data_IF_798412305817
#
_entry.id   IF_798412305817
#
_cell.length_a   1.000
_cell.length_b   1.000
_cell.length_c   1.000
_cell.angle_alpha   90.00
_cell.angle_beta   90.00
_cell.angle_gamma   90.00
#
_symmetry.space_group_name_H-M   'P 1'
#
loop_
_entity.id
_entity.type
_entity.pdbx_description
1 polymer ?
#
# COMPACT_ATOMS: atom_id res chain seq x y z
N UNK A 1 61.25 -31.86 18.10
CA UNK A 1 60.80 -30.92 18.00
C UNK A 1 59.61 -30.83 16.84
N UNK A 2 59.01 -30.09 16.50
CA UNK A 2 57.68 -29.22 15.62
C UNK A 2 56.34 -30.27 15.67
N UNK A 3 55.71 -29.19 15.62
CA UNK A 3 54.15 -29.43 15.53
C UNK A 3 53.36 -29.82 15.98
N UNK A 4 52.69 -29.20 16.76
CA UNK A 4 51.33 -29.20 17.16
C UNK A 4 50.33 -28.01 17.91
N UNK A 5 50.74 -26.62 17.33
CA UNK A 5 50.15 -25.42 17.46
C UNK A 5 49.87 -24.78 16.77
N UNK A 6 49.13 -25.23 15.73
CA UNK A 6 48.27 -24.52 14.92
C UNK A 6 46.68 -25.14 14.80
N UNK A 7 46.28 -25.31 15.60
CA UNK A 7 44.54 -25.34 15.31
C UNK A 7 43.70 -24.47 16.30
N UNK A 8 44.26 -23.81 17.43
CA UNK A 8 43.40 -23.04 18.18
C UNK A 8 43.36 -21.59 17.79
N UNK A 9 43.52 -21.29 16.55
CA UNK A 9 43.28 -19.73 16.35
C UNK A 9 42.30 -19.34 14.94
N UNK A 10 41.82 -20.54 14.51
CA UNK A 10 40.74 -20.77 13.51
C UNK A 10 38.93 -20.68 14.38
N UNK A 11 38.94 -20.86 15.75
CA UNK A 11 37.68 -20.58 16.19
C UNK A 11 37.22 -19.51 17.09
N UNK A 12 38.14 -18.12 16.95
CA UNK A 12 38.34 -17.04 17.34
C UNK A 12 37.58 -16.12 16.10
N UNK A 13 37.01 -16.68 14.91
CA UNK A 13 36.42 -15.77 13.88
C UNK A 13 34.59 -15.71 14.06
N UNK A 14 34.24 -16.59 15.17
CA UNK A 14 32.79 -16.97 15.68
C UNK A 14 32.73 -15.57 15.81
N UNK A 15 32.43 -14.31 15.40
CA UNK A 15 32.18 -13.10 16.09
C UNK A 15 30.88 -12.85 15.63
N UNK A 16 30.20 -13.00 17.50
CA UNK A 16 28.39 -13.40 16.80
C UNK A 16 27.68 -12.50 15.87
N UNK A 17 27.30 -13.15 15.22
CA UNK A 17 26.92 -12.59 13.78
C UNK A 17 25.37 -12.34 14.84
N UNK A 18 25.50 -10.88 15.50
CA UNK A 18 24.16 -10.20 16.29
C UNK A 18 23.08 -10.66 14.58
N UNK A 19 22.01 -11.49 14.73
CA UNK A 19 21.29 -11.37 13.56
C UNK A 19 20.40 -10.35 13.71
N UNK A 20 20.80 -9.68 12.60
CA UNK A 20 20.22 -8.50 11.82
C UNK A 20 18.69 -8.53 12.79
N UNK A 21 18.55 -7.08 13.23
CA UNK A 21 17.12 -7.04 14.05
C UNK A 21 15.59 -6.75 13.07
N UNK A 22 15.24 -8.34 13.11
CA UNK A 22 14.28 -8.68 11.94
C UNK A 22 13.12 -7.33 11.87
N UNK A 23 12.92 -6.90 13.15
CA UNK A 23 12.05 -5.91 12.80
C UNK A 23 12.25 -4.87 12.00
N UNK A 24 10.84 -4.80 11.09
CA UNK A 24 11.10 -2.94 10.98
C UNK A 24 11.39 -2.15 10.77
N UNK A 25 11.91 -1.14 10.69
CA UNK A 25 12.38 0.25 11.05
C UNK A 25 11.35 0.70 11.26
N UNK A 26 11.26 1.39 12.58
CA UNK A 26 10.13 2.47 12.85
C UNK A 26 9.95 3.55 12.33
N UNK A 27 10.70 3.56 11.46
CA UNK A 27 10.12 4.64 10.17
C UNK A 27 9.37 4.57 9.23
N UNK A 28 9.35 3.08 9.00
CA UNK A 28 8.31 2.52 7.47
C UNK A 28 7.20 3.34 8.40
N UNK A 29 6.39 3.32 7.19
CA UNK A 29 4.86 3.73 6.88
C UNK A 29 4.32 2.34 7.84
N UNK A 30 3.55 2.54 9.06
CA UNK A 30 2.70 1.31 9.44
C UNK A 30 1.31 1.59 9.06
N UNK A 31 0.72 0.69 8.97
CA UNK A 31 -0.31 -0.08 8.25
C UNK A 31 -1.34 -0.63 8.83
N UNK A 32 -2.77 -0.04 9.59
CA UNK A 32 -3.82 -0.96 10.71
C UNK A 32 -4.58 -1.09 9.50
N UNK A 33 -5.12 -2.11 9.45
CA UNK A 33 -6.55 -2.50 8.22
C UNK A 33 -7.56 -2.86 9.03
N UNK A 34 -8.75 -2.37 9.40
CA UNK A 34 -9.87 -3.33 9.85
C UNK A 34 -10.93 -3.61 8.47
N UNK A 35 -10.85 -4.53 7.77
CA UNK A 35 -11.49 -5.33 6.98
C UNK A 35 -12.82 -5.77 7.04
N UNK A 36 -14.07 -5.76 6.83
CA UNK A 36 -15.15 -6.47 6.66
C UNK A 36 -15.42 -6.94 4.92
N UNK A 37 -14.82 -8.13 4.66
CA UNK A 37 -14.72 -9.24 3.58
C UNK A 37 -16.29 -9.58 3.12
N UNK A 38 -16.99 -8.61 2.96
CA UNK A 38 -18.03 -9.65 2.32
C UNK A 38 -18.18 -10.66 0.50
N UNK A 39 -17.57 -11.90 0.83
CA UNK A 39 -17.40 -13.03 -0.34
C UNK A 39 -17.92 -12.72 -1.15
N UNK A 40 -19.24 -13.07 -0.69
CA UNK A 40 -20.57 -13.38 -1.54
C UNK A 40 -21.46 -11.92 -2.29
N UNK A 41 -21.04 -10.85 -1.81
CA UNK A 41 -21.58 -9.60 -2.53
C UNK A 41 -20.25 -9.10 -3.27
N UNK A 42 -19.28 -9.54 -3.79
CA UNK A 42 -17.95 -9.02 -4.31
C UNK A 42 -17.40 -8.18 -3.54
N UNK A 43 -17.18 -7.30 -2.48
CA UNK A 43 -16.42 -6.43 -1.94
C UNK A 43 -15.85 -6.33 -0.26
N UNK A 44 -15.33 -5.36 -0.36
CA UNK A 44 -14.41 -5.49 0.65
C UNK A 44 -14.84 -4.04 1.24
N UNK A 45 -15.11 -3.49 2.76
CA UNK A 45 -15.36 -2.53 3.18
C UNK A 45 -13.95 -2.50 4.36
N UNK A 46 -13.70 -1.24 4.02
CA UNK A 46 -11.90 -0.75 4.54
C UNK A 46 -11.75 0.20 5.53
N UNK A 47 -11.23 0.16 6.57
CA UNK A 47 -11.29 1.39 7.38
C UNK A 47 -9.70 1.18 7.36
N UNK A 48 -8.79 1.77 6.98
CA UNK A 48 -7.08 2.32 6.98
C UNK A 48 -6.65 3.34 7.47
N UNK A 49 -6.04 2.78 8.97
CA UNK A 49 -5.18 3.72 9.22
C UNK A 49 -3.23 3.61 8.79
N UNK A 50 -2.97 4.73 8.61
CA UNK A 50 -2.00 4.91 8.36
C UNK A 50 -1.26 5.62 9.49
N UNK A 51 -0.02 5.27 9.82
CA UNK A 51 1.31 6.33 10.31
C UNK A 51 2.38 6.32 9.91
N UNK A 52 2.84 8.07 9.27
CA UNK A 52 3.93 7.67 8.15
C UNK A 52 4.56 9.25 9.27
N UNK A 53 6.16 8.91 9.10
CA UNK A 53 7.15 9.83 9.12
C UNK A 53 7.52 10.87 7.89
N UNK A 54 7.69 11.49 8.09
CA UNK A 54 8.41 12.78 7.05
C UNK A 54 10.04 12.45 6.87
N UNK A 55 10.58 11.69 6.18
CA UNK A 55 12.37 11.10 5.99
C UNK A 55 12.32 12.30 5.26
N UNK A 56 11.96 13.27 4.41
CA UNK A 56 12.21 14.52 3.55
C UNK A 56 13.39 15.66 4.61
N UNK A 57 14.30 16.53 4.38
CA UNK A 57 14.55 17.40 3.95
C UNK A 57 13.58 18.62 4.40
N UNK A 58 12.53 18.75 4.02
CA UNK A 58 11.34 19.91 3.59
C UNK A 58 10.41 19.34 4.74
N UNK A 59 9.25 20.08 5.14
CA UNK A 59 7.95 19.65 5.44
C UNK A 59 7.05 19.58 4.37
N UNK A 60 6.51 18.86 4.78
CA UNK A 60 5.19 18.16 3.51
C UNK A 60 4.22 18.31 3.90
N UNK A 61 3.41 18.94 2.93
CA UNK A 61 2.16 19.77 2.94
C UNK A 61 0.97 18.64 2.61
N UNK A 62 1.38 17.66 1.93
CA UNK A 62 0.57 16.76 1.57
C UNK A 62 0.65 15.46 1.59
N UNK A 63 -0.09 14.54 1.44
CA UNK A 63 0.43 12.98 1.60
C UNK A 63 -0.37 12.64 0.36
N UNK A 64 0.27 11.54 -0.74
CA UNK A 64 0.10 10.99 -1.71
C UNK A 64 -0.10 9.47 -1.69
N UNK A 65 -1.23 9.19 -1.35
CA UNK A 65 -1.16 7.38 -2.43
C UNK A 65 -1.76 6.72 -3.32
N UNK A 66 -0.75 5.95 -3.32
CA UNK A 66 -1.08 5.54 -5.05
C UNK A 66 -2.28 4.00 -4.66
N UNK A 67 -3.54 4.17 -5.09
CA UNK A 67 -4.34 3.67 -5.15
C UNK A 67 -4.68 2.85 -6.42
N UNK A 68 -3.76 1.42 -6.55
CA UNK A 68 -4.15 0.70 -7.59
C UNK A 68 -5.80 0.17 -8.11
N UNK A 69 -6.59 0.12 -6.98
CA UNK A 69 -7.76 0.03 -7.79
C UNK A 69 -8.63 0.65 -8.11
N UNK A 70 -8.44 2.44 -8.52
CA UNK A 70 -9.06 3.59 -9.20
C UNK A 70 -8.08 3.86 -10.31
N UNK A 71 -7.51 2.92 -10.83
CA UNK A 71 -6.66 2.76 -12.07
C UNK A 71 -7.99 3.04 -13.10
N UNK A 72 -7.68 4.03 -14.17
CA UNK A 72 -8.72 4.08 -15.29
C UNK A 72 -8.52 2.99 -16.47
N UNK A 73 -9.49 2.08 -16.26
CA UNK A 73 -9.59 0.84 -17.32
C UNK A 73 -9.20 1.67 -18.88
N UNK A 74 -8.68 0.48 -19.59
CA UNK A 74 -8.61 1.27 -21.03
C UNK A 74 -10.17 1.02 -21.60
N UNK A 75 -11.07 1.84 -22.90
CA UNK A 75 -11.92 2.58 -23.19
C UNK A 75 -11.68 2.54 -24.64
N UNK A 76 -10.95 2.12 -25.42
CA UNK A 76 -10.70 1.97 -26.77
C UNK A 76 -10.63 0.74 -27.33
N UNK A 77 -11.08 0.34 -28.62
CA UNK A 77 -10.77 -0.72 -28.92
C UNK A 77 -9.15 -1.35 -29.30
N UNK A 78 -8.59 0.24 -29.01
CA UNK A 78 -6.89 -0.16 -29.85
C UNK A 78 -6.11 -0.22 -28.10
N UNK A 79 -6.94 0.36 -27.07
CA UNK A 79 -5.96 0.78 -26.17
C UNK A 79 -6.44 -0.57 -25.26
N UNK A 80 -7.68 -1.32 -25.35
CA UNK A 80 -7.67 -3.03 -24.72
C UNK A 80 -7.15 -4.09 -25.75
N UNK A 81 -7.11 -3.72 -27.28
CA UNK A 81 -5.75 -4.37 -28.08
C UNK A 81 -4.65 -4.41 -27.31
N UNK A 82 -4.07 -3.31 -26.87
CA UNK A 82 -3.03 -2.89 -26.25
C UNK A 82 -2.31 -3.89 -25.28
N UNK A 83 -3.45 -3.60 -24.48
CA UNK A 83 -3.39 -4.06 -22.71
C UNK A 83 -3.65 -5.56 -22.77
N UNK A 84 -4.04 -6.27 -23.86
CA UNK A 84 -4.59 -7.78 -24.06
C UNK A 84 -3.44 -8.52 -24.50
N UNK A 85 -2.49 -7.43 -25.49
CA UNK A 85 -0.94 -8.18 -25.99
C UNK A 85 -0.31 -8.36 -24.43
N UNK A 86 -0.15 -7.31 -24.26
CA UNK A 86 0.56 -7.16 -22.48
C UNK A 86 0.43 -8.40 -21.44
N UNK A 87 -0.90 -8.46 -21.61
CA UNK A 87 -1.49 -10.06 -20.60
C UNK A 87 -1.61 -11.31 -21.15
N UNK A 88 -0.83 -11.34 -22.66
CA UNK A 88 -0.07 -12.45 -23.08
C UNK A 88 1.12 -12.88 -22.91
N UNK A 89 1.92 -11.68 -21.88
CA UNK A 89 3.54 -12.06 -22.08
C UNK A 89 3.58 -12.29 -20.44
N UNK A 90 2.31 -11.71 -19.84
CA UNK A 90 2.30 -12.46 -18.59
C UNK A 90 1.32 -14.02 -18.30
N UNK A 91 1.34 -14.40 -19.53
CA UNK A 91 0.21 -15.66 -19.58
C UNK A 91 -1.01 -15.67 -18.71
N UNK A 92 -1.55 -14.56 -18.98
CA UNK A 92 -2.99 -14.46 -18.87
C UNK A 92 -4.22 -14.29 -19.79
N UNK A 93 -4.77 -14.94 -19.88
CA UNK A 93 -5.96 -14.41 -21.05
C UNK A 93 -7.02 -13.19 -20.76
N UNK A 94 -6.81 -12.44 -21.78
CA UNK A 94 -7.56 -11.14 -21.59
C UNK A 94 -8.69 -11.11 -20.44
N UNK A 95 -9.54 -11.60 -21.22
CA UNK A 95 -10.99 -11.78 -20.99
C UNK A 95 -11.40 -11.76 -19.37
N UNK A 96 -10.39 -12.73 -18.89
CA UNK A 96 -10.26 -13.49 -17.55
C UNK A 96 -9.79 -12.51 -16.04
N UNK A 97 -9.01 -11.55 -17.29
CA UNK A 97 -8.15 -10.77 -16.01
C UNK A 97 -8.27 -9.18 -16.53
N UNK A 98 -9.28 -8.62 -17.77
CA UNK A 98 -9.11 -6.93 -17.70
C UNK A 98 -11.03 -6.71 -16.69
N UNK A 99 -10.71 -6.06 -16.12
CA UNK A 99 -11.54 -5.24 -15.49
C UNK A 99 -12.00 -3.76 -16.06
N UNK A 100 -13.17 -3.49 -16.35
CA UNK A 100 -13.28 -2.33 -17.25
C UNK A 100 -13.95 -1.04 -15.70
N UNK A 101 -14.20 -1.22 -14.81
CA UNK A 101 -14.59 -0.61 -14.01
C UNK A 101 -13.80 -0.06 -12.84
N UNK A 102 -14.34 0.87 -12.84
CA UNK A 102 -13.28 1.46 -11.41
C UNK A 102 -13.41 0.72 -10.43
N UNK A 103 -12.93 -0.12 -9.23
CA UNK A 103 -13.24 -0.91 -8.20
C UNK A 103 -12.98 -0.24 -6.74
N UNK A 104 -12.50 1.02 -6.99
CA UNK A 104 -12.69 1.88 -5.38
C UNK A 104 -13.45 3.14 -5.65
N UNK A 105 -13.87 2.88 -4.31
CA UNK A 105 -14.97 4.15 -3.74
C UNK A 105 -14.33 4.35 -2.41
N UNK A 106 -13.78 5.89 -2.65
CA UNK A 106 -13.27 6.58 -0.95
C UNK A 106 -14.55 7.21 -0.66
N UNK A 107 -14.70 6.83 0.17
CA UNK A 107 -15.83 7.56 1.67
C UNK A 107 -15.72 8.72 2.17
N UNK A 108 -14.22 8.71 2.89
CA UNK A 108 -13.92 9.37 3.94
C UNK A 108 -12.20 9.58 4.43
N UNK A 109 -11.51 10.52 4.16
CA UNK A 109 -10.39 10.54 4.67
C UNK A 109 -9.88 11.60 6.00
N UNK A 110 -9.45 10.89 7.20
CA UNK A 110 -9.17 11.75 8.53
C UNK A 110 -8.20 11.77 8.84
N UNK A 111 -7.48 13.07 9.77
CA UNK A 111 -6.30 13.11 10.63
C UNK A 111 -6.73 12.89 11.63
N UNK A 112 -6.18 11.31 12.24
CA UNK A 112 -6.12 11.30 13.81
C UNK A 112 -4.84 11.97 14.93
N UNK A 113 -5.28 12.55 15.27
CA UNK A 113 -4.19 13.04 16.75
C UNK A 113 -5.19 12.38 18.29
N UNK A 114 -4.20 12.28 18.64
CA UNK A 114 -4.15 11.51 19.93
C UNK A 114 -4.48 12.57 21.32
N UNK A 115 -5.39 12.60 21.93
CA UNK A 115 -5.96 14.03 22.73
C UNK A 115 -5.92 13.37 23.82
N UNK A 116 -5.27 12.82 25.10
CA UNK A 116 -5.39 12.07 26.27
C UNK A 116 -5.72 10.46 25.85
N UNK A 117 -6.43 9.83 26.34
CA UNK A 117 -7.03 8.69 26.31
C UNK A 117 -7.95 8.25 24.61
N UNK A 118 -8.40 9.81 24.19
CA UNK A 118 -9.18 9.35 23.28
C UNK A 118 -8.41 9.85 21.70
N UNK A 119 -8.92 9.86 20.53
CA UNK A 119 -8.51 9.95 19.05
C UNK A 119 -9.74 10.74 18.68
N UNK A 120 -8.50 12.32 18.63
CA UNK A 120 -9.99 13.46 17.40
C UNK A 120 -9.63 12.86 16.26
N UNK A 121 -10.68 13.02 15.42
CA UNK A 121 -11.05 12.80 13.85
C UNK A 121 -11.02 13.83 13.03
N UNK A 122 -10.35 14.48 12.43
CA UNK A 122 -10.75 15.57 11.45
C UNK A 122 -10.36 15.67 10.13
N UNK A 123 -11.48 15.42 9.24
CA UNK A 123 -11.81 15.45 7.88
C UNK A 123 -10.82 16.22 7.29
N UNK A 124 -10.26 15.61 6.23
CA UNK A 124 -9.10 15.97 5.36
C UNK A 124 -9.94 16.34 3.85
N UNK A 125 -9.17 17.82 3.18
CA UNK A 125 -9.78 17.63 1.87
C UNK A 125 -8.61 16.52 1.13
N UNK A 126 -9.59 16.29 -0.01
CA UNK A 126 -8.54 15.33 -0.77
C UNK A 126 -8.92 15.69 -2.35
N UNK A 127 -8.03 15.40 -3.61
CA UNK A 127 -8.40 15.00 -4.86
C UNK A 127 -7.77 13.85 -5.16
N UNK A 128 -8.20 14.00 -6.55
CA UNK A 128 -7.34 12.81 -7.46
C UNK A 128 -6.50 13.68 -8.14
N UNK A 129 -5.29 13.14 -8.23
CA UNK A 129 -4.44 13.63 -9.32
C UNK A 129 -4.91 13.97 -11.14
N UNK A 130 -4.79 14.64 -12.08
CA UNK A 130 -5.28 15.00 -12.99
C UNK A 130 -4.48 13.72 -13.95
N UNK A 131 -3.44 13.73 -13.93
CA UNK A 131 -2.82 12.84 -15.04
C UNK A 131 -2.11 11.41 -14.32
N UNK A 132 -2.40 11.23 -13.19
CA UNK A 132 -1.93 9.68 -12.28
C UNK A 132 -3.53 9.38 -11.77
N UNK A 133 -4.50 8.95 -12.53
CA UNK A 133 -5.43 8.83 -11.79
C UNK A 133 -6.01 7.68 -10.86
N UNK A 134 -4.35 6.91 -10.19
CA UNK A 134 -4.55 6.02 -8.89
C UNK A 134 -4.14 7.07 -8.00
N UNK A 135 -3.08 8.14 -8.32
CA UNK A 135 -2.74 8.91 -6.98
C UNK A 135 -3.73 9.86 -6.58
N UNK A 136 -3.96 9.43 -5.25
CA UNK A 136 -4.60 10.36 -4.15
C UNK A 136 -3.99 11.33 -3.30
N UNK A 137 -4.60 12.34 -3.86
CA UNK A 137 -3.63 13.67 -2.93
C UNK A 137 -4.64 13.76 -1.82
N UNK A 138 -4.00 13.67 -0.54
CA UNK A 138 -4.62 14.49 0.79
C UNK A 138 -3.95 15.55 1.42
N UNK A 139 -4.48 16.70 1.52
CA UNK A 139 -3.98 17.87 2.18
C UNK A 139 -4.00 17.74 3.62
N UNK A 140 -2.53 18.42 4.30
CA UNK A 140 -2.27 18.37 5.15
C UNK A 140 -2.93 19.58 6.01
N UNK A 141 -3.52 19.99 7.00
CA UNK A 141 -4.01 20.92 8.02
C UNK A 141 -2.84 21.98 8.18
N UNK A 142 -1.63 21.23 8.36
CA UNK A 142 0.01 21.43 8.95
C UNK A 142 0.64 20.86 8.14
N UNK A 143 1.75 21.66 7.42
CA UNK A 143 2.95 21.36 7.18
C UNK A 143 3.97 20.03 8.02
N UNK A 144 4.15 18.81 7.87
CA UNK A 144 4.92 17.92 8.68
C UNK A 144 6.07 18.31 8.92
N UNK A 145 6.74 18.58 9.47
CA UNK A 145 8.33 19.19 9.42
C UNK A 145 9.15 17.37 9.07
N UNK A 146 10.33 17.92 8.53
CA UNK A 146 11.51 16.68 8.73
C UNK A 146 11.39 15.96 10.22
N UNK A 147 11.30 15.00 9.79
CA UNK A 147 11.38 13.93 11.47
C UNK A 147 10.27 13.77 11.87
N UNK A 148 9.27 14.57 11.52
CA UNK A 148 7.36 14.69 12.44
C UNK A 148 6.78 13.58 11.63
N UNK A 149 5.76 13.24 12.51
CA UNK A 149 4.44 12.43 11.99
C UNK A 149 3.72 12.69 11.54
N UNK A 150 2.66 12.05 10.96
CA UNK A 150 1.16 12.35 10.62
C UNK A 150 0.93 10.81 10.81
N UNK A 151 -0.54 10.56 11.10
CA UNK A 151 -1.68 9.45 11.80
C UNK A 151 -2.94 9.70 10.64
N UNK A 152 -3.25 9.16 9.30
CA UNK A 152 -4.39 9.48 8.77
C UNK A 152 -5.55 8.22 8.67
N UNK A 153 -6.93 7.90 8.21
CA UNK A 153 -7.85 7.25 8.15
C UNK A 153 -8.01 7.52 6.90
N UNK A 154 -8.27 6.01 6.09
CA UNK A 154 -9.07 6.00 5.24
C UNK A 154 -10.34 5.33 5.15
N UNK A 155 -11.54 5.76 4.95
CA UNK A 155 -12.58 4.77 4.46
C UNK A 155 -12.68 4.50 3.18
N UNK A 156 -12.93 3.50 2.60
CA UNK A 156 -13.43 3.19 1.30
C UNK A 156 -14.24 1.44 1.52
N UNK A 157 -14.84 1.32 -0.26
CA UNK A 157 -15.01 0.09 -0.94
C UNK A 157 -14.32 0.05 -1.82
N UNK A 158 -13.68 -1.40 -1.59
CA UNK A 158 -13.17 -1.80 -3.42
C UNK A 158 -14.47 -2.86 -3.88
N UNK A 159 -14.24 -3.04 -5.14
CA UNK A 159 -14.89 -3.91 -5.92
C UNK A 159 -14.07 -5.49 -5.72
N UNK A 160 -14.71 -6.41 -5.64
CA UNK A 160 -13.60 -7.84 -6.01
C UNK A 160 -14.07 -8.46 -6.89
N UNK A 161 -13.80 -8.13 -8.24
CA UNK A 161 -14.87 -8.66 -9.78
C UNK A 161 -14.27 -10.15 -9.69
N UNK A 162 -15.08 -10.30 -10.63
CA UNK A 162 -14.39 -12.30 -10.79
C UNK A 162 -13.88 -12.11 -11.95
N UNK A 163 -12.44 -11.74 -11.91
CA UNK A 163 -10.99 -11.45 -12.84
C UNK A 163 -10.06 -11.97 -12.07
N UNK A 164 -8.92 -12.67 -12.73
CA UNK A 164 -7.97 -12.90 -12.45
C UNK A 164 -6.50 -11.38 -11.99
N UNK A 165 -5.81 -11.25 -11.11
CA UNK A 165 -5.48 -10.23 -10.74
C UNK A 165 -4.49 -9.89 -9.62
N UNK A 166 -4.44 -8.69 -8.86
CA UNK A 166 -4.26 -7.87 -7.47
C UNK A 166 -5.52 -8.53 -6.86
N UNK A 167 -6.30 -7.64 -6.64
CA UNK A 167 -7.26 -8.24 -6.12
C UNK A 167 -8.75 -8.77 -6.74
N UNK A 168 -9.87 -9.34 -6.27
CA UNK A 168 -10.68 -10.15 -6.64
C UNK A 168 -11.19 -11.37 -6.74
N UNK A 169 -11.75 -11.90 -7.11
CA UNK A 169 -12.17 -13.42 -6.97
C UNK A 169 -12.01 -14.11 -7.80
N UNK A 170 -11.12 -15.41 -8.22
CA UNK A 170 -11.32 -16.23 -9.55
C UNK A 170 -11.41 -17.48 -8.78
N UNK A 171 -12.40 -18.38 -9.61
CA UNK A 171 -12.35 -19.78 -9.88
C UNK A 171 -12.33 -20.15 -7.82
N UNK A 172 -12.77 -19.57 -7.14
CA UNK A 172 -14.08 -19.23 -5.80
C UNK A 172 -12.24 -19.31 -4.99
N UNK A 173 -11.11 -18.63 -5.73
CA UNK A 173 -10.44 -18.08 -4.39
C UNK A 173 -10.48 -16.31 -4.42
N UNK A 174 -10.69 -16.06 -2.82
CA UNK A 174 -10.48 -14.32 -3.06
C UNK A 174 -8.90 -13.83 -2.59
N UNK A 175 -8.91 -13.39 -3.09
CA UNK A 175 -6.88 -12.40 -3.17
C UNK A 175 -7.02 -11.21 -2.59
N UNK A 176 -6.27 -10.50 -1.61
CA UNK A 176 -5.98 -9.27 -1.67
C UNK A 176 -4.52 -8.66 -1.59
N UNK A 177 -3.63 -9.01 -2.74
CA UNK A 177 -2.80 -8.65 -3.01
C UNK A 177 -2.13 -7.23 -3.61
N UNK A 178 -1.37 -6.29 -2.56
CA UNK A 178 -1.10 -5.24 -3.03
C UNK A 178 -2.63 -4.26 -3.69
N UNK A 179 -3.36 -4.37 -2.56
CA UNK A 179 -4.76 -3.99 -2.77
C UNK A 179 -5.33 -2.51 -2.06
N UNK A 180 -4.63 -2.33 -1.09
CA UNK A 180 -4.75 -1.31 -0.46
C UNK A 180 -3.88 0.37 -0.99
N UNK A 181 -4.65 1.47 -0.60
CA UNK A 181 -3.57 2.51 -0.80
C UNK A 181 -3.09 2.65 -0.10
N UNK A 182 -0.82 2.96 -0.63
CA UNK A 182 0.26 2.68 -0.30
C UNK A 182 0.61 4.26 -0.14
N UNK A 183 1.15 4.69 0.87
CA UNK A 183 1.72 6.12 0.73
C UNK A 183 2.78 6.08 -0.26
N UNK A 184 2.99 6.99 -1.56
CA UNK A 184 4.11 7.49 -2.70
C UNK A 184 5.08 7.73 -1.94
N UNK A 185 6.35 7.45 -2.20
CA UNK A 185 7.79 7.29 -1.67
C UNK A 185 7.97 9.17 -1.99
N UNK A 186 8.52 9.92 -0.77
CA UNK A 186 8.86 11.57 -0.88
C UNK A 186 10.03 11.97 -1.06
#
# INVERSE_FOLDING_TARGET
>A
MRSCLTTAVLLAAALSARGADLRPPDWLPRYDLAINLDVCGHQAHVTQQVSWVNRTDKPVEQLVFNVHSHFTPPKTAEEIDQFSRLLELFRLPAREALYFENAFTLHKVERLTKAGNEWKHEELKHQWNKDLATALIVQLPEPVPAGGSVAVSLSYTIELPQRQGRWGQWKGITFLSNWHPVVAYY
#
